data_IF_250906796796
#
_entry.id   IF_250906796796
#
_cell.length_a   1.000
_cell.length_b   1.000
_cell.length_c   1.000
_cell.angle_alpha   90.00
_cell.angle_beta   90.00
_cell.angle_gamma   90.00
#
_symmetry.space_group_name_H-M   'P 1'
#
loop_
_entity.id
_entity.type
_entity.pdbx_description
1 polymer ?
#
# COMPACT_ATOMS: atom_id res chain seq x y z
N UNK A 1 -11.50 -72.63 -19.81
CA UNK A 1 -12.01 -71.06 -19.13
C UNK A 1 -10.67 -70.70 -18.86
N UNK A 2 -10.38 -69.18 -20.23
CA UNK A 2 -9.32 -68.18 -20.38
C UNK A 2 -9.62 -67.13 -19.08
N UNK A 3 -9.45 -66.98 -17.63
CA UNK A 3 -9.34 -65.66 -16.92
C UNK A 3 -8.76 -64.71 -17.66
N UNK A 4 -9.88 -63.64 -17.94
CA UNK A 4 -9.39 -62.29 -18.88
C UNK A 4 -9.04 -61.31 -17.55
N UNK A 5 -7.79 -61.07 -16.97
CA UNK A 5 -7.78 -60.16 -16.11
C UNK A 5 -7.56 -59.18 -17.13
N UNK A 6 -9.12 -58.13 -16.10
CA UNK A 6 -8.52 -56.85 -17.00
C UNK A 6 -7.54 -55.83 -15.62
N UNK A 7 -6.92 -55.33 -16.01
CA UNK A 7 -6.29 -54.28 -15.51
C UNK A 7 -6.49 -53.03 -15.63
N UNK A 8 -7.45 -52.42 -14.65
CA UNK A 8 -7.98 -50.89 -14.91
C UNK A 8 -6.62 -49.98 -14.19
N UNK A 9 -6.06 -49.63 -15.37
CA UNK A 9 -5.07 -48.57 -15.01
C UNK A 9 -6.08 -47.32 -14.61
N UNK A 10 -5.93 -46.73 -13.45
CA UNK A 10 -6.41 -45.51 -13.28
C UNK A 10 -5.01 -44.89 -13.68
N UNK A 11 -5.24 -44.16 -15.01
CA UNK A 11 -4.73 -42.89 -15.56
C UNK A 11 -5.25 -41.72 -14.47
N UNK A 12 -4.49 -41.32 -13.35
CA UNK A 12 -4.68 -40.27 -12.41
C UNK A 12 -3.86 -38.85 -13.56
N UNK A 13 -5.24 -38.72 -14.18
CA UNK A 13 -4.89 -37.31 -14.76
C UNK A 13 -4.79 -36.28 -14.06
N UNK A 14 -3.14 -35.87 -13.48
CA UNK A 14 -2.63 -34.55 -12.90
C UNK A 14 -3.43 -33.66 -14.03
N UNK A 15 -4.40 -33.43 -13.02
CA UNK A 15 -5.31 -32.01 -14.16
C UNK A 15 -4.50 -30.79 -13.53
N UNK A 16 -3.00 -30.32 -14.03
CA UNK A 16 -1.96 -29.34 -13.78
C UNK A 16 -2.80 -28.12 -13.48
N UNK A 17 -3.21 -27.17 -12.00
CA UNK A 17 -4.02 -26.14 -11.47
C UNK A 17 -3.10 -25.28 -12.47
N UNK A 18 -3.69 -24.62 -13.25
CA UNK A 18 -3.48 -22.88 -13.16
C UNK A 18 -3.97 -22.37 -12.37
N UNK A 19 -2.85 -21.60 -11.67
CA UNK A 19 -3.06 -20.21 -11.30
C UNK A 19 -3.48 -19.03 -11.98
N UNK A 20 -4.32 -18.05 -11.67
CA UNK A 20 -4.44 -16.99 -11.84
C UNK A 20 -4.19 -15.76 -10.71
N UNK A 21 -3.17 -15.07 -11.07
CA UNK A 21 -2.36 -13.83 -9.97
C UNK A 21 -3.39 -12.76 -10.84
N UNK A 22 -4.65 -12.29 -10.27
CA UNK A 22 -5.79 -11.15 -10.39
C UNK A 22 -4.84 -9.94 -9.63
N UNK A 23 -4.11 -8.59 -10.96
CA UNK A 23 -3.63 -7.63 -10.38
C UNK A 23 -4.48 -6.43 -10.60
N UNK A 24 -5.29 -5.61 -9.75
CA UNK A 24 -5.77 -4.60 -10.20
C UNK A 24 -4.78 -3.58 -10.66
N UNK A 25 -3.68 -3.64 -11.49
CA UNK A 25 -3.62 -2.57 -12.10
C UNK A 25 -3.28 -2.65 -13.48
N UNK A 26 -3.02 -1.82 -14.24
CA UNK A 26 -2.27 -1.47 -15.38
C UNK A 26 -1.12 -2.17 -15.59
N UNK A 27 -0.85 -2.90 -16.38
CA UNK A 27 0.57 -3.46 -17.14
C UNK A 27 1.51 -2.50 -16.95
N UNK A 28 2.66 -3.02 -16.33
CA UNK A 28 3.70 -2.27 -16.69
C UNK A 28 3.80 -1.55 -15.22
N UNK A 29 2.34 -1.27 -14.47
CA UNK A 29 2.25 -0.77 -13.20
C UNK A 29 3.70 -1.55 -11.66
N UNK A 30 4.12 -0.50 -10.95
CA UNK A 30 4.76 -1.55 -9.91
C UNK A 30 4.43 -2.44 -9.36
N UNK A 31 3.20 -2.88 -8.78
CA UNK A 31 2.50 -4.28 -8.93
C UNK A 31 2.30 -5.03 -9.80
N UNK A 32 2.11 -5.18 -11.22
CA UNK A 32 2.26 -5.32 -12.35
C UNK A 32 4.06 -6.06 -12.34
N UNK A 33 4.84 -5.35 -12.06
CA UNK A 33 6.25 -5.64 -12.28
C UNK A 33 6.71 -6.32 -11.19
N UNK A 34 6.13 -6.58 -9.93
CA UNK A 34 6.75 -7.27 -8.75
C UNK A 34 5.50 -8.64 -9.22
N UNK A 35 4.65 -8.57 -9.60
CA UNK A 35 4.04 -9.71 -9.46
C UNK A 35 4.30 -10.39 -10.70
N UNK A 36 5.09 -10.16 -11.65
CA UNK A 36 5.66 -10.60 -12.91
C UNK A 36 7.06 -11.11 -11.82
N UNK A 37 7.65 -10.86 -11.64
CA UNK A 37 8.82 -11.40 -10.83
C UNK A 37 8.60 -12.84 -9.58
N UNK A 38 7.19 -12.35 -9.42
CA UNK A 38 6.93 -13.34 -8.02
C UNK A 38 6.59 -14.34 -8.83
N UNK A 39 5.31 -14.28 -9.73
CA UNK A 39 5.02 -15.21 -10.67
C UNK A 39 5.85 -16.35 -11.40
N UNK A 40 6.83 -15.68 -11.96
CA UNK A 40 8.21 -16.47 -12.58
C UNK A 40 8.93 -17.03 -11.63
N UNK A 41 8.98 -17.15 -10.44
CA UNK A 41 9.54 -17.21 -9.43
C UNK A 41 9.17 -18.55 -8.70
N UNK A 42 7.92 -18.74 -8.34
CA UNK A 42 7.18 -19.26 -7.84
C UNK A 42 6.47 -20.24 -8.71
N UNK A 43 6.42 -20.04 -9.98
CA UNK A 43 5.88 -21.10 -10.77
C UNK A 43 6.91 -22.53 -10.46
N UNK A 44 8.38 -22.18 -10.72
CA UNK A 44 9.28 -23.41 -10.47
C UNK A 44 9.32 -24.21 -9.24
N UNK A 45 8.21 -23.79 -8.09
CA UNK A 45 7.83 -24.82 -6.86
C UNK A 45 6.50 -25.40 -6.96
N UNK A 46 5.79 -25.04 -7.91
CA UNK A 46 4.49 -25.65 -8.53
C UNK A 46 4.50 -26.58 -9.07
N UNK A 47 4.95 -27.71 -8.77
CA UNK A 47 5.10 -29.04 -9.96
C UNK A 47 4.20 -29.40 -11.44
N UNK A 48 4.85 -27.93 -11.79
CA UNK A 48 4.39 -28.18 -13.16
C UNK A 48 3.24 -26.96 -13.49
N UNK A 49 2.16 -26.70 -12.59
CA UNK A 49 1.67 -25.85 -12.78
C UNK A 49 1.84 -24.12 -12.49
N UNK A 50 1.07 -23.45 -13.69
CA UNK A 50 0.91 -22.22 -14.44
C UNK A 50 0.41 -20.97 -13.67
N UNK A 51 1.48 -19.73 -13.81
CA UNK A 51 0.67 -18.65 -13.24
C UNK A 51 0.63 -17.39 -13.84
N UNK A 52 -0.62 -17.38 -14.10
CA UNK A 52 -1.55 -16.66 -15.72
C UNK A 52 -1.38 -14.91 -14.64
N UNK A 53 -1.14 -14.06 -15.29
CA UNK A 53 -1.09 -12.74 -15.30
C UNK A 53 -2.52 -11.74 -15.33
N UNK A 54 -3.74 -11.42 -14.87
CA UNK A 54 -4.87 -10.92 -14.95
C UNK A 54 -4.48 -9.62 -15.08
N UNK A 55 -4.87 -8.65 -15.42
CA UNK A 55 -5.17 -7.34 -14.81
C UNK A 55 -6.23 -6.89 -15.38
N UNK A 56 -6.49 -6.22 -13.86
CA UNK A 56 -8.44 -5.47 -13.92
C UNK A 56 -7.61 -4.32 -13.08
N UNK A 57 -7.68 -3.46 -14.00
CA UNK A 57 -7.45 -1.80 -13.82
C UNK A 57 -8.51 -0.97 -13.47
N UNK A 58 -8.95 -0.56 -12.21
CA UNK A 58 -9.74 0.53 -11.85
C UNK A 58 -8.98 1.48 -11.11
N UNK A 59 -10.23 2.45 -10.49
CA UNK A 59 -9.15 3.45 -9.80
C UNK A 59 -9.39 2.82 -8.34
N UNK A 60 -7.99 3.42 -7.61
CA UNK A 60 -7.54 2.45 -6.92
C UNK A 60 -6.89 1.29 -6.39
N UNK A 61 -7.23 0.42 -7.65
CA UNK A 61 -7.42 -1.30 -7.63
C UNK A 61 -8.59 -1.57 -6.89
N UNK A 62 -9.61 -0.41 -6.65
CA UNK A 62 -11.07 -1.16 -5.94
C UNK A 62 -11.83 -1.78 -6.95
N UNK A 63 -12.21 -1.46 -7.85
CA UNK A 63 -13.36 -2.36 -8.76
C UNK A 63 -12.73 -3.92 -9.12
N UNK A 64 -11.05 -3.60 -9.33
CA UNK A 64 -9.96 -5.09 -9.90
C UNK A 64 -10.65 -5.82 -8.27
N UNK A 65 -10.37 -5.30 -7.12
CA UNK A 65 -10.57 -6.26 -5.69
C UNK A 65 -11.99 -6.69 -5.56
N UNK A 66 -12.86 -4.94 -5.85
CA UNK A 66 -14.68 -5.75 -5.87
C UNK A 66 -14.77 -7.04 -6.54
N UNK A 67 -14.11 -6.92 -8.09
CA UNK A 67 -14.62 -8.39 -8.52
C UNK A 67 -13.89 -9.32 -7.62
N UNK A 68 -12.52 -9.69 -7.40
CA UNK A 68 -11.89 -10.96 -6.84
C UNK A 68 -13.16 -11.10 -5.89
N UNK A 69 -13.54 -10.13 -4.76
CA UNK A 69 -14.57 -10.50 -4.14
C UNK A 69 -15.97 -10.78 -4.11
N UNK A 70 -16.76 -10.09 -5.36
CA UNK A 70 -17.64 -11.04 -5.82
C UNK A 70 -17.94 -11.90 -6.68
N UNK A 71 -17.06 -12.15 -7.71
CA UNK A 71 -17.43 -13.26 -8.66
C UNK A 71 -15.82 -13.96 -8.36
N UNK A 72 -15.37 -13.97 -8.10
CA UNK A 72 -14.61 -15.09 -8.00
C UNK A 72 -13.88 -15.60 -6.56
N UNK A 73 -14.87 -15.63 -5.96
CA UNK A 73 -15.55 -16.62 -4.72
C UNK A 73 -15.46 -17.62 -5.51
N UNK A 74 -15.27 -18.90 -4.55
CA UNK A 74 -15.50 -20.11 -4.71
C UNK A 74 -14.06 -20.88 -6.08
N UNK A 75 -13.90 -19.29 -6.77
CA UNK A 75 -12.47 -20.18 -7.57
C UNK A 75 -11.07 -20.43 -6.92
N UNK A 76 -11.22 -21.71 -7.12
CA UNK A 76 -9.96 -22.43 -6.54
C UNK A 76 -8.24 -21.93 -6.73
N UNK A 77 -8.43 -21.35 -8.33
CA UNK A 77 -7.08 -21.04 -8.69
C UNK A 77 -6.73 -19.33 -9.00
N UNK A 78 -7.53 -18.87 -8.45
CA UNK A 78 -7.49 -17.35 -8.14
C UNK A 78 -6.85 -16.72 -6.86
N UNK A 79 -5.71 -15.95 -7.17
CA UNK A 79 -5.15 -15.47 -6.23
C UNK A 79 -5.00 -13.66 -6.56
N UNK A 80 -5.29 -13.43 -5.58
CA UNK A 80 -5.50 -11.73 -5.36
C UNK A 80 -3.83 -10.81 -4.85
N UNK A 81 -3.47 -10.49 -5.81
CA UNK A 81 -2.09 -9.48 -5.86
C UNK A 81 -2.73 -7.68 -5.35
N UNK A 82 -2.42 -7.72 -4.09
CA UNK A 82 -2.98 -6.44 -3.68
C UNK A 82 -2.00 -5.44 -3.66
N UNK A 83 -2.16 -3.83 -3.96
CA UNK A 83 -1.10 -2.89 -3.94
C UNK A 83 -2.06 -1.72 -2.97
N UNK A 84 -0.86 -0.59 -2.82
CA UNK A 84 -1.32 0.03 -1.59
C UNK A 84 -2.12 1.42 -1.97
N UNK A 85 -2.97 0.86 -2.76
CA UNK A 85 -4.16 1.82 -2.64
C UNK A 85 -5.74 1.13 -2.34
N UNK A 86 -5.19 -0.53 -2.79
CA UNK A 86 -6.50 -1.56 -2.09
C UNK A 86 -6.15 -1.15 -0.35
N UNK A 87 -5.01 -1.40 -0.05
CA UNK A 87 -4.73 -0.91 1.61
C UNK A 87 -4.96 -0.15 2.11
N UNK A 88 -4.85 1.39 1.56
CA UNK A 88 -5.53 2.12 1.95
C UNK A 88 -6.84 2.15 2.12
N UNK A 89 -7.35 2.02 0.86
CA UNK A 89 -8.79 2.35 0.25
C UNK A 89 -9.96 1.29 0.81
N UNK A 90 -9.62 0.30 1.79
CA UNK A 90 -10.61 -0.49 2.07
C UNK A 90 -11.59 -0.36 3.48
N UNK A 91 -11.18 0.98 3.46
CA UNK A 91 -12.22 1.31 4.93
C UNK A 91 -13.23 2.43 4.34
N UNK A 92 -13.16 2.53 3.09
CA UNK A 92 -14.33 3.18 2.18
C UNK A 92 -15.46 2.82 1.65
N UNK A 93 -16.73 3.30 1.92
CA UNK A 93 -17.75 2.73 1.85
C UNK A 93 -17.98 2.10 0.26
N UNK A 94 -17.77 2.57 -0.55
CA UNK A 94 -17.57 1.72 -2.24
C UNK A 94 -16.63 0.66 -2.22
N UNK A 95 -16.02 0.35 -0.93
CA UNK A 95 -15.46 -1.52 -0.78
C UNK A 95 -15.56 -2.43 -1.18
N UNK A 96 -16.03 -3.14 -1.13
CA UNK A 96 -16.74 -4.31 -1.05
C UNK A 96 -16.04 -5.49 -0.10
N UNK A 97 -14.61 -5.42 -0.50
CA UNK A 97 -13.82 -6.13 -0.12
C UNK A 97 -13.95 -5.70 1.93
N UNK A 98 -12.86 -7.00 2.51
CA UNK A 98 -12.43 -6.51 3.98
C UNK A 98 -11.08 -7.76 3.67
N UNK A 99 -9.78 -7.33 4.01
CA UNK A 99 -9.01 -8.09 4.47
C UNK A 99 -8.86 -9.40 5.19
N UNK A 100 -9.60 -9.17 6.50
CA UNK A 100 -10.34 -10.11 7.07
C UNK A 100 -10.96 -11.41 6.66
N UNK A 101 -11.40 -11.24 5.42
CA UNK A 101 -11.94 -12.21 4.73
C UNK A 101 -10.97 -13.82 3.88
N UNK A 102 -9.79 -13.17 4.21
CA UNK A 102 -9.21 -13.27 3.33
C UNK A 102 -7.65 -14.15 3.97
N UNK A 103 -7.07 -15.07 3.72
CA UNK A 103 -6.36 -16.12 3.65
C UNK A 103 -4.93 -15.38 3.37
N UNK A 104 -3.68 -15.04 3.46
CA UNK A 104 -2.76 -14.35 3.53
C UNK A 104 -1.66 -15.62 2.39
N UNK A 105 -1.15 -15.97 1.36
CA UNK A 105 -0.15 -16.79 0.63
C UNK A 105 0.84 -16.19 1.34
N UNK A 106 1.26 -14.88 1.34
CA UNK A 106 2.45 -14.51 1.63
C UNK A 106 2.50 -12.57 1.32
N UNK A 107 3.18 -12.22 2.62
CA UNK A 107 3.13 -10.58 1.85
C UNK A 107 4.53 -10.19 2.33
N UNK A 108 5.08 -8.72 1.78
CA UNK A 108 5.98 -8.70 1.34
C UNK A 108 6.15 -6.90 1.79
N UNK A 109 7.00 -7.32 3.70
CA UNK A 109 7.04 -6.13 3.79
C UNK A 109 8.04 -5.09 3.28
N UNK A 110 7.45 -3.89 2.45
CA UNK A 110 7.99 -2.89 1.14
C UNK A 110 8.03 -1.60 2.06
N UNK A 111 8.85 -0.98 1.97
CA UNK A 111 9.23 0.27 2.14
C UNK A 111 8.42 1.14 0.55
N UNK A 112 8.03 2.55 0.92
CA UNK A 112 7.83 3.52 -0.52
C UNK A 112 9.26 4.25 -0.30
N UNK A 113 9.71 4.60 -1.53
CA UNK A 113 11.04 5.62 -1.48
C UNK A 113 10.19 6.94 -2.32
N UNK A 114 10.61 7.62 -1.75
CA UNK A 114 10.51 9.50 -2.02
C UNK A 114 11.61 9.90 -2.96
N UNK A 115 11.85 10.43 -3.79
CA UNK A 115 12.87 10.89 -4.28
C UNK A 115 12.43 12.40 -4.79
N UNK A 116 13.90 12.91 -4.98
CA UNK A 116 13.69 13.96 -5.85
C UNK A 116 14.84 14.51 -6.28
N UNK A 117 14.02 16.06 -7.02
CA UNK A 117 15.36 16.31 -7.91
C UNK A 117 16.62 17.09 -7.04
N UNK A 118 17.59 16.47 -7.72
CA UNK A 118 18.80 17.77 -7.35
C UNK A 118 19.18 18.62 -8.45
N UNK A 119 20.05 19.92 -7.92
CA UNK A 119 20.74 20.39 -9.13
C UNK A 119 19.61 21.93 -9.25
N UNK A 120 20.24 21.90 -10.76
CA UNK A 120 19.41 23.55 -11.14
C UNK A 120 18.24 23.68 -11.08
N UNK A 121 17.08 22.68 -11.04
CA UNK A 121 15.88 22.62 -11.53
C UNK A 121 15.52 22.87 -10.16
N UNK A 122 15.85 22.47 -8.96
CA UNK A 122 15.83 22.55 -7.60
C UNK A 122 16.58 22.07 -6.77
N UNK A 123 17.78 23.44 -6.43
CA UNK A 123 18.86 23.06 -5.60
C UNK A 123 18.29 23.14 -4.19
N UNK A 124 17.13 23.96 -3.57
CA UNK A 124 16.77 23.72 -2.45
C UNK A 124 15.02 23.75 -2.48
N UNK A 125 14.45 23.08 -1.94
CA UNK A 125 13.36 23.39 -1.68
C UNK A 125 12.69 24.42 -0.98
N UNK A 126 13.69 25.40 -0.54
CA UNK A 126 13.06 26.80 -0.21
C UNK A 126 13.79 27.47 -1.01
N UNK A 127 14.73 27.43 -1.54
CA UNK A 127 15.31 28.44 -2.64
C UNK A 127 14.31 29.00 -3.30
N UNK A 128 15.02 30.38 -4.44
CA UNK A 128 14.81 31.08 -5.30
C UNK A 128 13.79 30.76 -6.40
N UNK A 129 14.62 29.15 -6.82
CA UNK A 129 14.03 28.63 -8.09
C UNK A 129 12.96 27.37 -7.93
N UNK A 130 13.05 27.22 -6.44
CA UNK A 130 11.63 26.08 -6.27
C UNK A 130 10.98 26.15 -5.56
N UNK A 131 10.11 27.72 -5.92
CA UNK A 131 8.75 28.42 -5.00
C UNK A 131 7.84 27.09 -4.23
N UNK A 132 7.79 25.90 -4.62
CA UNK A 132 6.87 25.12 -4.43
C UNK A 132 7.04 23.53 -4.87
N UNK A 133 7.09 22.44 -3.75
CA UNK A 133 7.01 21.28 -3.95
C UNK A 133 5.69 20.85 -5.00
N UNK A 134 6.56 19.88 -6.53
CA UNK A 134 5.58 19.57 -7.24
C UNK A 134 5.82 18.16 -6.98
N UNK A 135 4.28 17.61 -6.88
CA UNK A 135 4.28 16.58 -6.91
C UNK A 135 2.92 16.02 -7.51
N UNK A 136 2.72 14.45 -8.23
CA UNK A 136 1.82 14.20 -8.75
C UNK A 136 1.32 12.94 -8.24
N UNK A 137 0.16 13.53 -7.60
CA UNK A 137 -0.79 12.52 -6.35
C UNK A 137 -1.90 12.12 -7.21
N UNK A 138 -1.97 10.50 -6.98
CA UNK A 138 -3.08 9.49 -6.56
C UNK A 138 -3.48 8.92 -5.79
N UNK A 139 -4.79 8.83 -5.06
CA UNK A 139 -5.53 8.23 -4.00
C UNK A 139 -4.85 7.39 -3.07
N UNK A 140 -3.49 6.67 -3.73
CA UNK A 140 -2.73 5.77 -2.69
C UNK A 140 -1.69 6.70 -2.00
N UNK A 141 -1.16 8.06 -2.86
CA UNK A 141 0.13 8.54 -2.41
C UNK A 141 -0.64 9.45 -0.75
N UNK A 142 -1.56 9.19 0.06
CA UNK A 142 -1.64 10.03 1.25
C UNK A 142 -0.73 10.18 2.54
N UNK A 143 -0.14 8.85 2.50
CA UNK A 143 1.37 8.55 3.56
C UNK A 143 2.10 9.54 3.26
N UNK A 144 2.33 9.61 1.68
CA UNK A 144 3.57 10.73 1.20
C UNK A 144 3.24 11.81 1.36
N UNK A 145 1.54 12.09 1.21
CA UNK A 145 1.68 14.01 1.11
C UNK A 145 1.96 14.24 2.80
N UNK A 146 1.57 13.82 3.85
CA UNK A 146 1.46 13.69 5.22
C UNK A 146 3.11 14.13 5.71
N UNK A 147 3.64 13.01 5.22
CA UNK A 147 5.33 12.66 5.92
C UNK A 147 5.59 14.04 4.96
N UNK A 148 5.81 14.41 3.95
CA UNK A 148 6.36 15.80 2.93
C UNK A 148 5.76 17.25 3.81
N UNK A 149 4.68 16.75 4.49
CA UNK A 149 3.88 18.22 5.06
C UNK A 149 4.52 18.35 6.34
N UNK A 150 4.96 17.23 7.18
CA UNK A 150 5.36 17.22 8.55
C UNK A 150 7.08 17.24 8.22
N UNK A 151 7.56 16.51 7.29
CA UNK A 151 8.69 16.84 7.17
C UNK A 151 9.47 18.30 7.16
N UNK A 152 8.61 18.87 6.25
CA UNK A 152 9.05 20.13 5.82
C UNK A 152 8.10 21.19 6.72
N UNK A 153 7.20 20.84 7.32
CA UNK A 153 6.59 22.10 8.50
C UNK A 153 7.08 22.30 9.78
N UNK A 154 7.54 21.03 10.13
CA UNK A 154 7.55 20.34 11.64
C UNK A 154 5.70 20.35 12.46
N UNK A 155 4.99 20.68 11.21
CA UNK A 155 3.25 20.59 12.35
C UNK A 155 3.10 19.03 12.09
N UNK A 156 2.71 18.27 13.42
CA UNK A 156 2.47 17.21 13.78
C UNK A 156 1.07 16.83 14.49
N UNK A 157 0.25 18.02 15.01
CA UNK A 157 -0.61 18.07 15.67
C UNK A 157 -1.47 18.89 15.16
N UNK A 158 -1.52 19.96 14.25
CA UNK A 158 -2.36 20.29 14.02
C UNK A 158 -2.86 20.24 12.44
N UNK A 159 -4.22 19.93 12.12
CA UNK A 159 -4.28 19.76 10.69
C UNK A 159 -4.66 20.69 10.52
N UNK A 160 -5.11 21.87 10.24
CA UNK A 160 -5.39 23.10 9.90
C UNK A 160 -4.68 23.78 9.37
N UNK A 161 -3.45 24.53 10.51
CA UNK A 161 -2.04 24.70 9.92
C UNK A 161 -1.75 23.64 8.95
N UNK A 162 -1.62 22.43 8.85
CA UNK A 162 -1.21 21.06 8.13
C UNK A 162 -1.56 21.29 6.81
N UNK A 163 -2.38 21.63 6.70
CA UNK A 163 -3.80 21.94 5.78
C UNK A 163 -3.35 23.41 4.81
N UNK A 164 -3.07 24.38 5.12
CA UNK A 164 -3.05 25.38 5.17
C UNK A 164 -1.39 25.29 4.80
N UNK A 165 -0.33 25.19 5.02
CA UNK A 165 0.95 24.63 4.85
C UNK A 165 0.65 24.15 3.55
N UNK A 166 0.25 22.98 2.87
CA UNK A 166 -0.12 22.01 2.30
C UNK A 166 -0.80 22.95 0.65
N UNK A 167 -1.40 23.74 0.82
CA UNK A 167 -2.28 24.16 0.16
C UNK A 167 -1.02 25.75 -0.66
N UNK A 168 -0.36 26.23 0.24
CA UNK A 168 0.49 27.25 -0.02
C UNK A 168 2.28 26.67 -0.75
N UNK A 169 2.37 26.03 0.21
CA UNK A 169 3.61 25.06 -0.57
C UNK A 169 4.08 24.53 -1.63
N UNK A 170 2.90 23.39 -1.93
CA UNK A 170 3.12 21.84 -2.70
C UNK A 170 1.54 22.67 -3.81
N UNK A 171 2.53 22.22 -5.00
CA UNK A 171 2.01 21.84 -6.70
C UNK A 171 1.38 21.19 -6.87
N UNK A 172 0.41 20.16 -6.57
CA UNK A 172 -0.13 18.81 -6.39
C UNK A 172 -0.73 18.46 -8.10
N UNK A 173 -0.54 17.33 -9.13
CA UNK A 173 -0.95 17.37 -10.53
C UNK A 173 -2.02 15.99 -10.38
N UNK A 174 -3.65 15.78 -9.98
CA UNK A 174 -4.07 14.69 -10.17
C UNK A 174 -3.93 13.72 -11.70
N UNK A 175 -4.14 12.75 -11.26
CA UNK A 175 -4.48 11.75 -12.50
C UNK A 175 -3.22 11.35 -13.37
N UNK A 176 -2.31 11.76 -13.08
CA UNK A 176 -1.02 10.84 -13.67
C UNK A 176 -0.80 9.59 -13.03
N UNK A 177 -0.69 8.67 -14.18
CA UNK A 177 -0.43 7.18 -14.24
C UNK A 177 1.28 7.29 -13.90
N UNK A 178 1.41 6.08 -12.88
CA UNK A 178 2.60 6.09 -13.02
C UNK A 178 3.83 6.34 -14.16
N UNK A 179 3.71 5.85 -15.38
CA UNK A 179 4.95 6.09 -16.29
C UNK A 179 4.74 7.55 -16.69
N UNK A 180 3.46 8.48 -16.62
CA UNK A 180 3.13 10.04 -16.68
C UNK A 180 4.47 10.28 -15.58
N UNK A 181 3.83 10.67 -14.59
CA UNK A 181 4.68 10.75 -13.66
C UNK A 181 5.65 10.72 -13.38
N UNK A 182 6.89 9.74 -14.16
CA UNK A 182 8.33 9.29 -14.22
C UNK A 182 8.65 10.28 -15.51
N UNK A 183 7.89 10.51 -16.15
CA UNK A 183 8.42 11.50 -17.36
C UNK A 183 8.26 12.59 -16.93
N UNK A 184 7.29 13.26 -16.41
CA UNK A 184 7.39 14.68 -15.87
C UNK A 184 8.19 14.90 -14.79
N UNK A 185 8.24 13.79 -14.07
CA UNK A 185 9.63 13.93 -12.58
C UNK A 185 11.01 14.41 -13.83
N UNK A 186 11.39 13.23 -14.82
CA UNK A 186 12.51 13.13 -15.65
C UNK A 186 13.21 14.33 -16.10
N UNK A 187 11.81 15.16 -17.13
CA UNK A 187 11.66 16.31 -16.85
C UNK A 187 11.91 17.69 -16.77
N UNK A 188 11.90 17.43 -15.52
CA UNK A 188 11.44 18.68 -14.35
C UNK A 188 10.33 19.26 -14.10
N UNK A 189 9.71 18.98 -14.42
CA UNK A 189 7.74 19.29 -14.42
C UNK A 189 7.72 18.71 -13.08
N UNK A 190 8.13 17.88 -12.40
CA UNK A 190 7.56 17.40 -10.92
C UNK A 190 9.21 17.59 -10.45
N UNK A 191 8.90 17.40 -9.10
CA UNK A 191 10.33 17.79 -8.26
C UNK A 191 10.36 16.96 -7.63
N UNK A 192 9.31 16.11 -7.32
CA UNK A 192 9.23 15.04 -6.03
C UNK A 192 8.10 14.00 -6.65
N UNK A 193 8.99 12.75 -6.57
CA UNK A 193 8.37 11.41 -7.38
C UNK A 193 8.42 10.16 -6.05
N UNK A 194 6.99 9.14 -6.09
CA UNK A 194 7.85 8.47 -5.26
C UNK A 194 7.35 6.94 -6.25
N UNK A 195 8.05 5.87 -5.50
CA UNK A 195 7.99 4.63 -6.27
C UNK A 195 8.02 3.07 -5.21
N UNK A 196 7.45 2.28 -5.27
CA UNK A 196 8.31 0.89 -4.49
C UNK A 196 9.53 0.59 -4.83
N UNK A 197 9.97 -0.41 -4.25
CA UNK A 197 11.89 -0.39 -4.15
C UNK A 197 11.79 -1.12 -5.64
N UNK A 198 10.86 -1.70 -6.45
CA UNK A 198 11.15 -2.06 -7.79
C UNK A 198 11.00 -1.46 -8.63
N UNK A 199 10.24 -0.42 -8.95
CA UNK A 199 9.81 0.38 -9.59
C UNK A 199 10.85 1.47 -9.29
N UNK A 200 11.39 2.23 -8.46
CA UNK A 200 12.53 2.69 -8.24
C UNK A 200 13.96 2.36 -8.59
N UNK A 201 14.19 0.87 -8.22
CA UNK A 201 15.46 0.42 -9.16
C UNK A 201 15.50 0.63 -10.83
N UNK A 202 14.36 0.26 -10.97
CA UNK A 202 13.92 0.26 -12.82
C UNK A 202 13.83 1.84 -13.00
N UNK A 203 13.32 2.14 -12.80
CA UNK A 203 12.87 3.66 -13.69
C UNK A 203 13.20 4.75 -12.92
N UNK A 204 13.61 4.87 -11.73
CA UNK A 204 14.62 6.23 -11.28
C UNK A 204 15.79 6.16 -10.93
N UNK A 205 16.35 4.95 -10.06
CA UNK A 205 17.79 4.79 -9.47
C UNK A 205 18.85 5.74 -10.71
N UNK A 206 18.65 4.92 -11.64
CA UNK A 206 19.83 5.41 -12.62
C UNK A 206 19.67 6.83 -13.11
N UNK A 207 18.53 7.23 -12.59
CA UNK A 207 18.77 8.78 -13.31
C UNK A 207 19.53 9.93 -12.26
N UNK A 208 20.57 10.36 -12.85
CA UNK A 208 21.42 10.76 -11.63
C UNK A 208 21.24 12.26 -11.31
N UNK A 209 19.98 12.92 -11.45
CA UNK A 209 19.62 14.31 -11.59
C UNK A 209 18.68 13.75 -10.07
N UNK A 210 18.29 12.59 -9.68
CA UNK A 210 17.25 11.99 -8.53
C UNK A 210 18.30 11.58 -7.61
N UNK A 211 17.63 11.82 -6.17
CA UNK A 211 17.62 11.62 -4.95
C UNK A 211 16.81 11.08 -3.77
N UNK A 212 17.48 10.13 -3.65
CA UNK A 212 16.25 9.41 -2.28
C UNK A 212 15.95 10.62 -1.09
N UNK A 213 14.90 11.33 -0.96
CA UNK A 213 14.39 12.17 -0.11
C UNK A 213 14.64 11.57 0.93
N UNK A 214 13.31 10.69 1.08
CA UNK A 214 12.95 10.10 2.41
C UNK A 214 12.41 8.57 2.04
N UNK A 215 12.34 7.26 2.76
CA UNK A 215 11.99 6.38 3.13
C UNK A 215 10.87 6.54 3.92
N UNK A 216 9.53 5.60 3.88
CA UNK A 216 8.87 5.11 4.73
C UNK A 216 9.58 3.92 5.97
N UNK A 217 10.77 3.69 5.79
CA UNK A 217 10.65 2.08 6.68
C UNK A 217 10.13 1.31 6.31
N UNK A 218 9.97 0.38 7.32
CA UNK A 218 9.22 -0.95 7.54
C UNK A 218 8.68 -1.19 8.69
N UNK A 219 7.98 -1.69 8.27
CA UNK A 219 6.60 -2.26 9.69
C UNK A 219 7.01 -3.38 10.45
N UNK A 220 8.01 -3.51 11.36
CA UNK A 220 8.33 -4.52 12.12
C UNK A 220 7.27 -5.62 12.95
N UNK A 221 7.07 -6.57 13.16
CA UNK A 221 5.80 -7.40 13.20
C UNK A 221 5.13 -6.93 15.04
N UNK A 222 5.92 -5.69 15.75
CA UNK A 222 5.60 -5.21 16.66
C UNK A 222 4.61 -4.10 16.50
N UNK A 223 4.87 -3.81 15.18
CA UNK A 223 3.74 -2.18 15.13
C UNK A 223 4.58 -1.21 14.88
N UNK A 224 6.07 -1.26 15.65
CA UNK A 224 7.39 -0.51 15.48
C UNK A 224 7.53 -0.35 13.61
N UNK A 225 8.07 1.09 13.67
CA UNK A 225 8.39 1.82 12.37
C UNK A 225 10.02 1.50 12.20
N UNK A 226 11.02 0.82 11.33
CA UNK A 226 12.08 0.61 11.65
C UNK A 226 12.77 1.36 10.12
N UNK A 227 13.85 1.35 10.19
CA UNK A 227 15.07 2.02 9.06
C UNK A 227 15.01 0.92 7.57
N UNK A 228 14.47 1.60 6.69
CA UNK A 228 15.06 0.29 5.25
C UNK A 228 16.54 -0.10 5.29
N UNK A 229 16.80 -1.37 5.87
CA UNK A 229 18.80 -1.51 5.10
C UNK A 229 19.00 -1.10 4.06
N UNK A 230 17.90 -1.36 2.59
CA UNK A 230 18.07 -0.82 1.40
C UNK A 230 18.91 0.51 1.38
N UNK A 231 18.03 1.46 2.30
CA UNK A 231 17.96 3.11 2.51
C UNK A 231 18.41 3.49 3.98
N UNK A 232 19.67 3.11 4.56
CA UNK A 232 19.71 3.58 5.64
C UNK A 232 19.65 4.98 6.00
N UNK A 233 19.55 5.20 7.02
CA UNK A 233 19.17 6.41 7.43
C UNK A 233 18.35 7.66 6.59
N UNK A 234 17.73 6.78 5.77
CA UNK A 234 16.44 7.57 5.17
C UNK A 234 15.01 7.39 5.73
N UNK A 235 14.94 6.67 6.35
CA UNK A 235 13.23 6.34 6.93
C UNK A 235 12.68 8.08 7.36
N UNK A 236 11.79 8.32 7.30
CA UNK A 236 11.22 9.54 7.75
C UNK A 236 11.48 9.79 8.91
N UNK A 237 10.60 9.08 9.92
CA UNK A 237 11.42 9.22 11.57
C UNK A 237 12.52 10.18 12.07
N UNK A 238 13.71 9.25 11.24
CA UNK A 238 14.93 9.60 11.47
C UNK A 238 15.53 11.21 10.69
N UNK A 239 14.75 11.35 9.37
CA UNK A 239 14.95 12.45 8.85
C UNK A 239 13.98 13.80 9.84
N UNK A 240 12.70 13.41 9.97
CA UNK A 240 11.88 14.61 10.55
C UNK A 240 13.00 14.62 12.01
N UNK A 241 13.50 13.91 12.69
CA UNK A 241 13.91 13.89 14.16
C UNK A 241 15.24 15.01 13.52
N UNK A 242 15.81 14.67 13.06
CA UNK A 242 17.37 15.41 12.42
C UNK A 242 16.56 16.94 12.37
N UNK A 243 15.75 17.09 11.85
CA UNK A 243 15.39 18.23 10.75
C UNK A 243 15.19 19.48 12.38
N UNK A 244 14.41 18.58 12.85
CA UNK A 244 13.24 19.29 13.71
C UNK A 244 13.89 18.96 15.72
N UNK A 245 14.61 18.66 15.54
CA UNK A 245 15.54 18.14 16.94
C UNK A 245 14.70 17.17 18.03
N UNK A 246 13.38 16.63 17.12
CA UNK A 246 12.52 15.99 18.14
C UNK A 246 12.00 14.76 17.27
N UNK A 247 11.41 14.00 17.97
CA UNK A 247 11.08 12.81 16.91
C UNK A 247 9.41 13.39 16.80
N UNK A 248 8.43 12.85 15.82
CA UNK A 248 7.21 13.21 15.24
C UNK A 248 6.24 12.49 16.36
N UNK A 249 5.30 13.60 16.81
CA UNK A 249 4.39 12.86 17.50
C UNK A 249 3.14 13.52 17.46
N UNK A 250 1.92 12.94 17.94
CA UNK A 250 0.17 13.85 17.29
C UNK A 250 -0.38 13.49 16.54
N UNK A 251 -1.35 14.00 16.79
CA UNK A 251 -2.34 13.05 16.20
C UNK A 251 -2.20 13.24 14.16
N UNK A 252 -1.78 14.36 13.53
CA UNK A 252 -1.37 13.88 12.38
C UNK A 252 -0.46 13.22 12.29
N UNK A 253 0.55 12.43 13.26
CA UNK A 253 1.58 11.72 13.13
C UNK A 253 1.14 10.87 13.26
N UNK A 254 0.35 10.22 14.05
CA UNK A 254 -0.92 9.15 13.84
C UNK A 254 -1.48 8.86 13.13
N UNK A 255 -2.13 10.03 12.74
CA UNK A 255 -3.09 9.44 11.24
C UNK A 255 -1.66 9.12 9.92
N UNK A 256 -0.83 9.48 9.75
CA UNK A 256 0.35 9.59 8.91
C UNK A 256 0.54 7.80 9.34
N UNK A 257 0.47 7.22 10.57
CA UNK A 257 1.54 5.75 10.86
C UNK A 257 -0.01 4.92 10.84
N UNK A 258 -1.37 5.26 10.83
CA UNK A 258 -2.11 4.45 10.25
C UNK A 258 -2.24 4.29 8.98
N UNK A 259 -2.12 5.06 7.85
CA UNK A 259 -2.28 5.23 6.43
C UNK A 259 -1.26 4.87 5.56
N UNK A 260 0.02 4.83 6.30
CA UNK A 260 1.40 4.19 5.96
C UNK A 260 1.23 2.56 6.18
N UNK A 261 0.78 2.44 7.87
CA UNK A 261 0.64 0.77 7.91
C UNK A 261 0.04 0.57 7.28
N UNK A 262 -1.40 0.80 6.80
CA UNK A 262 -2.48 -0.13 5.44
C UNK A 262 -1.42 0.06 4.44
N UNK A 263 -1.26 1.19 3.74
CA UNK A 263 -0.93 0.86 2.26
C UNK A 263 0.51 -0.04 2.45
N UNK A 264 0.96 0.01 2.91
CA UNK A 264 2.70 -0.38 2.81
C UNK A 264 3.03 -1.90 3.23
N UNK A 265 2.35 -2.09 4.16
CA UNK A 265 1.94 -3.61 4.80
C UNK A 265 1.20 -4.49 4.65
N UNK A 266 -0.07 -3.48 3.21
CA UNK A 266 -1.08 -4.89 2.63
C UNK A 266 -1.11 -4.28 0.95
N UNK A 267 0.24 -3.88 0.67
CA UNK A 267 0.61 -3.39 -1.18
C UNK A 267 1.13 -4.29 -1.39
N UNK A 268 1.73 -5.78 -1.09
CA UNK A 268 2.60 -6.34 -2.16
C UNK A 268 2.23 -7.57 -1.34
N UNK A 269 0.98 -8.39 -1.36
CA UNK A 269 0.58 -9.87 -0.70
C UNK A 269 -0.36 -10.34 -1.92
N UNK A 270 -0.14 -11.54 -1.24
CA UNK A 270 -0.90 -13.06 -2.40
C UNK A 270 -1.59 -13.22 -1.24
N UNK A 271 -3.25 -13.20 -1.82
CA UNK A 271 -4.19 -13.32 -1.24
C UNK A 271 -5.43 -14.39 -1.61
N UNK A 272 -5.96 -15.10 -0.74
CA UNK A 272 -6.69 -16.20 -1.66
C UNK A 272 -8.27 -16.01 -0.58
N UNK A 273 -9.56 -16.17 -1.24
CA UNK A 273 -10.82 -16.66 0.14
C UNK A 273 -10.29 -17.85 1.05
N UNK A 274 -11.20 -17.46 2.22
CA UNK A 274 -10.81 -17.84 3.66
C UNK A 274 -10.84 -19.83 3.16
N UNK A 275 -11.65 -20.32 2.40
CA UNK A 275 -12.53 -21.79 2.18
C UNK A 275 -10.94 -21.74 0.81
N UNK A 276 -10.19 -21.33 0.18
CA UNK A 276 -9.30 -21.57 -0.49
C UNK A 276 -8.41 -23.18 -0.32
N UNK A 277 -8.91 -24.27 -1.18
CA UNK A 277 -8.29 -25.46 -0.20
C UNK A 277 -6.70 -25.11 -0.98
N UNK A 278 -6.23 -24.26 -2.08
CA UNK A 278 -4.80 -24.57 -2.57
C UNK A 278 -4.02 -23.38 -1.68
N UNK A 279 -4.77 -23.02 -0.57
CA UNK A 279 -3.60 -22.42 0.28
C UNK A 279 -2.50 -22.67 0.99
N UNK A 280 -3.03 -23.84 1.29
CA UNK A 280 -1.20 -24.62 1.96
C UNK A 280 -0.65 -25.14 0.54
N UNK A 281 -0.79 -25.43 -0.65
CA UNK A 281 0.15 -25.77 -1.29
C UNK A 281 0.85 -24.24 -1.97
N UNK A 282 0.25 -23.41 -2.03
CA UNK A 282 0.35 -21.64 -2.26
C UNK A 282 1.68 -21.63 -1.33
N UNK A 283 1.26 -21.54 -0.32
CA UNK A 283 1.81 -21.29 0.76
C UNK A 283 3.61 -21.76 0.55
N UNK A 284 3.31 -23.34 0.50
CA UNK A 284 4.40 -23.82 0.60
C UNK A 284 5.26 -24.16 -0.29
N UNK A 285 4.64 -23.82 -1.59
CA UNK A 285 5.63 -23.02 -2.77
C UNK A 285 5.83 -22.16 -2.57
N UNK A 286 5.44 -21.30 -1.94
CA UNK A 286 6.07 -19.64 -1.73
C UNK A 286 7.15 -19.82 -0.55
N UNK A 287 7.71 -20.52 0.52
CA UNK A 287 8.34 -21.10 1.45
C UNK A 287 9.81 -21.56 0.45
N UNK A 288 9.62 -22.75 -0.46
CA UNK A 288 10.03 -23.34 -1.31
C UNK A 288 10.53 -22.25 -2.01
N UNK A 289 10.30 -21.07 -2.35
CA UNK A 289 10.76 -20.23 -3.05
C UNK A 289 11.46 -19.00 -2.51
N UNK A 290 10.99 -18.92 -1.39
CA UNK A 290 11.36 -17.83 -0.58
C UNK A 290 13.12 -18.60 0.17
N UNK A 291 13.39 -19.82 0.26
CA UNK A 291 14.27 -20.79 0.46
C UNK A 291 15.33 -21.55 -0.46
N UNK A 292 15.00 -21.19 -2.11
CA UNK A 292 15.71 -21.22 -3.03
C UNK A 292 16.69 -19.84 -3.59
N UNK A 293 18.17 -20.13 -2.91
CA UNK A 293 19.16 -19.43 -3.51
C UNK A 293 19.30 -18.43 -4.46
N UNK A 294 18.42 -18.99 -5.60
CA UNK A 294 18.56 -18.88 -7.25
C UNK A 294 17.20 -17.82 -7.23
N UNK A 295 16.09 -18.08 -6.48
CA UNK A 295 14.73 -17.10 -6.48
C UNK A 295 15.08 -16.00 -5.56
N UNK A 296 15.54 -16.36 -4.73
CA UNK A 296 15.88 -15.37 -3.65
C UNK A 296 17.13 -14.29 -3.64
N UNK A 297 18.23 -14.49 -4.83
CA UNK A 297 18.99 -13.55 -5.46
C UNK A 297 18.70 -12.81 -6.12
N UNK A 298 17.32 -13.59 -7.62
CA UNK A 298 16.66 -12.99 -8.43
C UNK A 298 15.86 -12.01 -7.80
N UNK A 299 15.05 -11.96 -6.90
CA UNK A 299 13.88 -11.29 -5.86
C UNK A 299 14.88 -9.85 -5.63
N UNK A 300 15.94 -10.43 -4.76
CA UNK A 300 16.89 -9.36 -3.83
C UNK A 300 17.63 -8.13 -5.14
N UNK A 301 17.74 -8.77 -5.87
CA UNK A 301 18.34 -8.15 -7.10
C UNK A 301 17.24 -7.27 -8.02
N UNK A 302 16.04 -7.21 -8.24
CA UNK A 302 15.13 -7.13 -9.01
C UNK A 302 14.23 -6.06 -8.10
N UNK A 303 14.05 -6.24 -6.70
CA UNK A 303 12.76 -6.08 -5.81
C UNK A 303 13.59 -5.07 -5.15
N UNK A 304 14.64 -5.76 -4.25
CA UNK A 304 14.99 -5.32 -2.78
C UNK A 304 15.52 -6.68 -1.71
N UNK A 305 15.88 -6.46 -0.76
CA UNK A 305 16.33 -7.37 0.48
C UNK A 305 15.24 -6.74 1.63
N UNK A 306 14.04 -7.86 1.18
CA UNK A 306 12.64 -7.63 1.93
C UNK A 306 12.59 -9.00 1.91
N UNK A 307 11.76 -8.96 3.28
CA UNK A 307 11.46 -10.59 3.86
C UNK A 307 9.99 -11.00 3.49
N UNK A 308 9.86 -12.50 3.28
CA UNK A 308 8.34 -13.06 3.10
C UNK A 308 7.63 -13.18 4.68
N UNK A 309 6.53 -12.62 4.73
CA UNK A 309 5.69 -13.01 6.06
C UNK A 309 5.00 -13.92 5.01
N UNK A 310 4.99 -15.24 5.73
CA UNK A 310 4.26 -16.29 4.70
C UNK A 310 2.73 -16.74 6.15
N UNK A 311 1.78 -16.96 4.89
CA UNK A 311 0.74 -17.83 5.59
C UNK A 311 0.10 -17.28 7.17
N UNK A 312 0.14 -18.14 8.18
CA UNK A 312 -0.61 -17.42 9.75
C UNK A 312 0.21 -16.25 10.09
N UNK A 313 1.22 -16.34 9.75
CA UNK A 313 2.21 -14.98 10.11
C UNK A 313 2.08 -13.81 9.48
N UNK A 314 1.69 -13.75 8.26
CA UNK A 314 0.56 -12.86 7.24
C UNK A 314 -0.74 -12.41 7.54
N UNK A 315 -1.35 -13.63 8.54
CA UNK A 315 -2.75 -13.27 9.11
C UNK A 315 -2.32 -12.87 9.81
N UNK A 316 -1.57 -13.08 11.08
CA UNK A 316 -1.22 -12.13 12.51
C UNK A 316 -0.77 -11.00 12.00
N UNK A 317 -0.01 -10.36 11.25
CA UNK A 317 0.51 -9.33 10.54
C UNK A 317 -0.32 -8.42 10.34
N UNK A 318 -1.69 -8.66 9.55
CA UNK A 318 -3.05 -8.04 8.94
C UNK A 318 -3.85 -7.93 10.40
N UNK A 319 -3.67 -8.47 11.38
CA UNK A 319 -4.69 -8.56 12.36
C UNK A 319 -4.24 -7.43 12.86
N UNK A 320 -2.73 -7.42 13.24
CA UNK A 320 -1.88 -6.22 13.56
C UNK A 320 -2.43 -5.23 13.08
N UNK A 321 -2.30 -4.71 11.87
CA UNK A 321 -2.81 -3.65 11.15
C UNK A 321 -4.34 -3.19 11.60
N UNK A 322 -4.96 -4.32 11.52
CA UNK A 322 -6.45 -3.64 12.01
C UNK A 322 -6.64 -2.93 13.15
N UNK A 323 -5.02 -3.41 15.08
CA UNK A 323 -5.25 -3.21 16.15
C UNK A 323 -4.97 -1.49 15.76
N UNK A 324 -4.37 -0.71 14.56
CA UNK A 324 -3.94 0.11 14.64
C UNK A 324 -5.06 1.22 14.75
N UNK A 325 -6.33 0.64 14.02
CA UNK A 325 -7.48 1.66 13.40
C UNK A 325 -7.73 2.20 15.46
N UNK A 326 -7.40 3.63 14.71
CA UNK A 326 -8.18 4.30 15.94
C UNK A 326 -9.07 5.56 15.55
N UNK A 327 -9.94 5.91 16.74
CA UNK A 327 -11.08 6.59 15.29
C UNK A 327 -10.93 8.32 15.33
N UNK A 328 -9.70 8.52 15.80
CA UNK A 328 -9.67 10.16 15.83
C UNK A 328 -8.14 10.23 14.81
N UNK A 329 -7.54 9.05 14.41
CA UNK A 329 -6.66 9.28 13.13
C UNK A 329 -7.61 8.94 11.99
N UNK A 330 -8.69 8.05 12.33
CA UNK A 330 -9.58 7.82 10.87
C UNK A 330 -10.39 9.27 10.52
N UNK A 331 -10.67 10.12 11.93
CA UNK A 331 -11.62 11.44 10.95
C UNK A 331 -10.18 12.59 10.81
N UNK A 332 -9.18 12.79 11.18
CA UNK A 332 -8.08 13.32 10.67
C UNK A 332 -7.73 12.99 9.66
N UNK A 333 -7.51 11.59 8.88
CA UNK A 333 -7.13 11.00 7.78
C UNK A 333 -8.37 11.49 6.81
N UNK A 334 -9.69 11.52 7.19
CA UNK A 334 -10.97 12.04 6.54
C UNK A 334 -10.74 13.52 5.92
N UNK A 335 -10.52 14.43 6.95
CA UNK A 335 -10.51 15.72 7.27
C UNK A 335 -9.28 16.21 6.25
N UNK A 336 -7.91 15.34 5.97
CA UNK A 336 -6.62 15.60 4.97
C UNK A 336 -7.37 15.29 3.78
N UNK A 337 -7.96 13.91 3.54
CA UNK A 337 -8.37 13.67 2.42
C UNK A 337 -9.19 14.39 1.76
N UNK A 338 -10.27 15.23 2.37
CA UNK A 338 -10.96 15.59 1.56
C UNK A 338 -10.73 17.27 1.92
N UNK A 339 -9.74 17.96 2.67
CA UNK A 339 -9.61 19.40 2.09
C UNK A 339 -8.39 19.42 1.46
N UNK A 340 -7.28 18.84 2.03
CA UNK A 340 -6.16 19.35 1.46
C UNK A 340 -5.94 18.16 -0.10
N UNK A 341 -6.35 17.33 -0.40
CA UNK A 341 -6.03 16.62 -1.18
C UNK A 341 -7.63 16.40 -2.21
N UNK A 342 -8.58 17.04 -1.62
CA UNK A 342 -10.08 17.25 -2.64
C UNK A 342 -10.18 15.54 -3.32
N UNK A 343 -10.29 14.91 -2.06
CA UNK A 343 -10.54 13.38 -2.31
C UNK A 343 -11.91 13.15 -1.45
N UNK A 344 -12.78 12.33 -2.47
CA UNK A 344 -13.91 12.01 -1.70
C UNK A 344 -13.31 10.87 -0.68
N UNK A 345 -13.36 10.91 0.42
CA UNK A 345 -13.68 9.83 1.29
C UNK A 345 -14.58 10.11 2.49
N UNK A 346 -15.45 8.57 2.70
CA UNK A 346 -15.98 8.23 3.47
C UNK A 346 -15.80 6.64 3.83
N UNK A 347 -15.92 6.68 4.81
CA UNK A 347 -15.39 5.53 5.86
C UNK A 347 -16.97 4.95 6.36
N UNK A 348 -16.52 3.78 6.59
CA UNK A 348 -17.80 2.59 6.20
C UNK A 348 -17.94 2.28 7.59
N UNK A 349 -19.41 2.29 8.10
CA UNK A 349 -19.70 2.85 9.24
C UNK A 349 -19.70 1.37 10.25
N UNK A 350 -19.60 0.60 9.67
CA UNK A 350 -19.59 -0.88 10.47
C UNK A 350 -18.16 -0.77 11.75
N UNK A 351 -17.36 -0.08 11.03
CA UNK A 351 -15.73 -0.19 11.56
C UNK A 351 -16.03 0.40 12.87
N UNK A 352 -16.90 1.05 13.55
CA UNK A 352 -17.28 1.80 14.86
C UNK A 352 -18.13 1.34 15.91
N UNK A 353 -18.77 -0.05 15.07
CA UNK A 353 -20.16 0.37 16.07
C UNK A 353 -19.45 -1.53 17.16
N UNK A 354 -18.83 -2.06 16.84
CA UNK A 354 -18.92 -3.47 17.24
C UNK A 354 -17.63 -3.55 18.83
N UNK A 355 -16.73 -2.89 18.22
CA UNK A 355 -15.40 -2.93 19.37
C UNK A 355 -14.22 -1.88 19.98
N UNK A 356 -15.17 -0.73 19.69
CA UNK A 356 -14.80 0.89 20.41
C UNK A 356 -15.45 1.21 21.43
N UNK A 357 -14.89 1.03 22.91
CA UNK A 357 -15.54 2.23 23.72
C UNK A 357 -14.76 3.42 23.45
N UNK A 358 -15.55 4.08 22.96
CA UNK A 358 -15.35 5.77 22.13
C UNK A 358 -15.39 6.58 23.67
N UNK A 359 -14.78 7.09 24.37
CA UNK A 359 -14.55 8.01 25.26
C UNK A 359 -14.85 9.57 24.43
N UNK A 360 -15.59 10.21 25.12
CA UNK A 360 -15.91 11.49 24.43
C UNK A 360 -14.94 12.14 23.87
N UNK A 361 -15.18 12.87 22.55
CA UNK A 361 -14.36 13.47 21.45
C UNK A 361 -14.02 14.72 21.65
N UNK A 362 -12.43 14.75 21.85
CA UNK A 362 -11.52 15.97 22.56
C UNK A 362 -12.30 16.90 21.69
N UNK A 363 -12.52 17.70 22.56
CA UNK A 363 -13.15 19.44 22.25
C UNK A 363 -12.37 20.02 20.88
N UNK A 364 -11.13 19.56 20.96
CA UNK A 364 -10.53 20.45 19.55
C UNK A 364 -10.91 19.63 18.06
N UNK A 365 -12.29 18.53 18.21
CA UNK A 365 -12.59 18.36 17.15
C UNK A 365 -13.86 18.29 16.61
N UNK A 366 -14.56 19.51 17.41
CA UNK A 366 -16.05 20.41 17.46
C UNK A 366 -15.84 20.72 15.80
N UNK A 367 -16.86 20.73 15.10
CA UNK A 367 -17.25 20.94 13.69
C UNK A 367 -16.99 22.57 14.05
N UNK A 368 -16.70 23.46 13.31
CA UNK A 368 -17.40 24.58 13.47
C UNK A 368 -18.57 25.00 12.77
N UNK A 369 -19.22 26.19 13.34
CA UNK A 369 -20.59 26.69 13.27
C UNK A 369 -20.38 26.79 11.61
N UNK A 370 -20.94 26.12 10.97
CA UNK A 370 -21.33 26.52 9.32
C UNK A 370 -21.20 25.17 8.31
N UNK A 371 -20.62 24.11 8.81
CA UNK A 371 -20.72 22.91 8.23
C UNK A 371 -22.16 22.13 8.55
N UNK A 372 -22.58 21.90 7.51
CA UNK A 372 -23.51 21.09 7.51
C UNK A 372 -23.53 19.53 7.71
N UNK A 373 -23.89 19.36 9.61
CA UNK A 373 -23.26 17.82 9.72
C UNK A 373 -24.29 17.38 10.23
N UNK A 374 -24.54 16.30 10.33
CA UNK A 374 -25.79 15.30 10.90
C UNK A 374 -25.04 14.78 11.94
N UNK A 375 -25.91 14.91 13.07
CA UNK A 375 -25.35 14.40 14.46
C UNK A 375 -26.64 13.33 14.63
N UNK A 376 -26.31 11.71 14.04
CA UNK A 376 -27.13 10.96 13.97
C UNK A 376 -27.15 10.29 15.64
N UNK A 377 -27.81 10.12 16.85
CA UNK A 377 -27.59 9.42 17.75
C UNK A 377 -26.88 7.88 17.64
N UNK A 378 -25.56 7.51 18.55
CA UNK A 378 -25.11 6.81 18.31
C UNK A 378 -24.47 6.62 17.00
N UNK A 379 -24.23 7.57 16.39
CA UNK A 379 -23.26 7.45 15.42
C UNK A 379 -22.67 8.76 14.86
N UNK A 380 -21.26 8.49 13.81
CA UNK A 380 -20.49 9.43 13.94
C UNK A 380 -20.91 10.66 12.88
N UNK A 381 -20.54 11.98 12.87
CA UNK A 381 -20.74 12.91 12.32
C UNK A 381 -20.66 12.69 10.65
N UNK A 382 -21.49 12.74 9.69
CA UNK A 382 -21.41 12.83 8.24
C UNK A 382 -21.57 14.41 8.23
N UNK A 383 -20.33 14.53 7.56
CA UNK A 383 -20.00 16.08 7.07
C UNK A 383 -20.41 15.60 5.30
N UNK A 384 -21.27 16.44 4.52
CA UNK A 384 -21.42 16.47 3.02
C UNK A 384 -22.32 18.02 3.12
N UNK A 385 -21.84 18.45 1.99
CA UNK A 385 -22.05 18.86 0.53
C UNK A 385 -23.27 18.54 -0.20
#
# INVERSE_FOLDING_TARGET
MKKLLVLLMFASSFAFANFTFVIPQKVGGGTSVWASIVAKELEKQLDGDKISLLHLPSARGIGGFNKFHNEYKGLNDMVMVSHGGNGISFLQENVDYDYRDYESIGLMNLTIIVGRLLGQKCKDFNGEHCQKISFAFGSGQVPETMAITMLESGITNDIDGAIAWWEENVTWVKGMKGSERRLAFKRGELNVTRENPAAYKKHVANFKEATVWFTHGLLAPDGSHVDDPNYPNKQFEILFERKWGKKPEGIFYDSYKLAKSFRDGLQKALWVHKDNPNKEYLREALRKMNADPKSKEIIQKKVGNYEWVIGEDGNAFRDKLMSFINPNSLMFLVKWNQQALDLKSVLKTWLYLDDFDIGEPSPSLMVQEGDTCNVVPNTFIVCGQ
#
